data_IF_420106250421
#
_entry.id   IF_420106250421
#
_cell.length_a   1.000
_cell.length_b   1.000
_cell.length_c   1.000
_cell.angle_alpha   90.00
_cell.angle_beta   90.00
_cell.angle_gamma   90.00
#
_symmetry.space_group_name_H-M   'P 1'
#
loop_
_entity.id
_entity.type
_entity.pdbx_description
1 polymer ?
#
# COMPACT_ATOMS: atom_id res chain seq x y z
N UNK A 1 -7.36 3.23 3.99
CA UNK A 1 -5.70 4.58 3.38
C UNK A 1 -4.96 4.78 4.65
N UNK A 2 -3.34 4.50 4.31
CA UNK A 2 -2.19 4.64 4.80
C UNK A 2 -2.29 6.10 5.07
N UNK A 3 -1.69 7.15 5.78
CA UNK A 3 -1.55 8.56 5.72
C UNK A 3 -0.11 8.76 6.38
N UNK A 4 0.51 9.27 5.81
CA UNK A 4 1.66 9.75 6.52
C UNK A 4 2.29 10.57 8.09
N UNK A 5 0.69 11.02 8.67
CA UNK A 5 0.94 11.52 9.99
C UNK A 5 -0.02 10.98 10.65
N UNK A 6 -0.95 10.83 11.97
CA UNK A 6 -1.63 11.13 12.45
C UNK A 6 -2.71 12.12 12.44
N UNK A 7 -2.21 13.59 12.15
CA UNK A 7 -2.79 14.57 11.65
C UNK A 7 -3.27 14.57 10.55
N UNK A 8 -2.71 14.48 9.40
CA UNK A 8 -3.37 14.32 8.20
C UNK A 8 -4.28 13.09 8.00
N UNK A 9 -4.30 11.89 9.04
CA UNK A 9 -5.30 11.14 9.16
C UNK A 9 -6.79 11.47 9.60
N UNK A 10 -6.38 12.46 10.87
CA UNK A 10 -7.79 12.94 11.76
C UNK A 10 -8.14 14.34 10.48
N UNK A 11 -7.37 14.93 9.85
CA UNK A 11 -7.67 16.04 9.14
C UNK A 11 -8.57 15.79 8.14
N UNK A 12 -8.09 14.03 7.38
CA UNK A 12 -8.95 13.11 6.29
C UNK A 12 -10.24 13.02 6.87
N UNK A 13 -10.07 12.41 7.87
CA UNK A 13 -11.33 11.73 9.11
C UNK A 13 -12.70 13.10 8.71
N UNK A 14 -12.09 14.18 9.23
CA UNK A 14 -13.13 14.77 9.53
C UNK A 14 -13.39 15.76 8.10
N UNK A 15 -12.64 15.35 6.61
CA UNK A 15 -13.25 16.34 5.48
C UNK A 15 -14.60 15.16 5.24
N UNK A 16 -14.51 13.87 5.62
CA UNK A 16 -14.82 12.63 4.37
C UNK A 16 -15.82 12.18 5.34
N UNK A 17 -15.90 11.51 6.86
CA UNK A 17 -16.53 10.78 7.36
C UNK A 17 -17.52 11.42 7.74
N UNK A 18 -19.06 10.67 7.47
CA UNK A 18 -20.40 11.59 7.23
C UNK A 18 -20.63 11.73 6.11
N UNK A 19 -19.80 11.98 5.29
CA UNK A 19 -20.70 13.07 3.50
C UNK A 19 -20.67 12.06 2.65
N UNK A 20 -21.77 12.58 2.07
CA UNK A 20 -22.15 11.64 0.57
C UNK A 20 -20.88 12.37 -0.43
N UNK A 21 -20.54 11.22 -1.70
CA UNK A 21 -20.15 11.88 -2.62
C UNK A 21 -20.76 12.09 -3.75
N UNK A 22 -21.14 13.07 -4.28
CA UNK A 22 -21.21 14.29 -5.16
C UNK A 22 -21.00 13.60 -6.69
N UNK A 23 -20.22 12.61 -6.68
CA UNK A 23 -20.01 11.93 -8.29
C UNK A 23 -21.00 10.97 -8.80
N UNK A 24 -21.61 10.85 -7.46
CA UNK A 24 -22.37 8.94 -7.66
C UNK A 24 -23.45 9.79 -7.35
N UNK A 25 -24.97 8.66 -8.10
CA UNK A 25 -25.93 9.12 -7.89
C UNK A 25 -26.65 8.04 -6.37
N UNK A 26 -25.28 7.72 -5.61
CA UNK A 26 -25.69 6.72 -4.60
C UNK A 26 -25.99 7.53 -3.60
N UNK A 27 -27.04 7.40 -2.27
CA UNK A 27 -27.11 8.08 -1.27
C UNK A 27 -26.21 6.93 -0.04
N UNK A 28 -25.49 6.48 -0.35
CA UNK A 28 -24.41 6.14 0.79
C UNK A 28 -23.86 7.26 1.00
N UNK A 29 -22.96 6.99 2.41
CA UNK A 29 -22.63 7.97 3.33
C UNK A 29 -21.02 7.15 3.67
N UNK A 30 -20.63 8.17 3.73
CA UNK A 30 -18.81 7.37 4.18
C UNK A 30 -18.98 7.39 5.48
N UNK A 31 -18.30 6.00 5.74
CA UNK A 31 -17.92 6.11 7.11
C UNK A 31 -16.83 5.98 7.75
N UNK A 32 -15.79 6.16 8.41
CA UNK A 32 -14.48 6.44 8.70
C UNK A 32 -13.76 5.64 9.91
N UNK A 33 -13.54 4.48 10.03
CA UNK A 33 -13.06 3.99 11.65
C UNK A 33 -11.32 3.79 11.18
N UNK A 34 -10.49 3.39 11.96
CA UNK A 34 -9.26 3.58 12.16
C UNK A 34 -9.05 1.65 11.89
N UNK A 35 -8.34 1.60 11.16
CA UNK A 35 -8.02 0.26 10.73
C UNK A 35 -7.42 -0.78 11.63
N UNK A 36 -8.03 -1.96 11.58
CA UNK A 36 -7.36 -2.83 12.80
C UNK A 36 -5.78 -3.30 12.17
N UNK A 37 -5.04 -2.75 11.40
CA UNK A 37 -3.88 -2.89 11.01
C UNK A 37 -3.53 -1.41 10.68
N UNK A 38 -2.20 -1.09 11.08
CA UNK A 38 -2.04 0.46 11.41
C UNK A 38 -0.70 0.51 10.83
N UNK A 39 0.00 1.30 10.15
CA UNK A 39 0.95 1.72 10.10
C UNK A 39 1.52 0.91 8.68
N UNK A 40 2.30 1.60 7.74
CA UNK A 40 2.81 1.32 6.34
C UNK A 40 3.40 -0.04 6.04
N UNK A 41 4.02 -0.44 7.52
CA UNK A 41 4.97 -1.72 7.48
C UNK A 41 4.07 -2.73 7.90
N UNK A 42 3.16 -2.95 8.65
CA UNK A 42 2.62 -3.75 9.07
C UNK A 42 1.58 -3.86 8.26
N UNK A 43 1.18 -2.91 7.04
CA UNK A 43 0.28 -3.41 6.11
C UNK A 43 0.94 -3.75 4.63
N UNK A 44 2.44 -3.92 4.94
CA UNK A 44 2.78 -4.28 3.50
C UNK A 44 3.10 -5.86 4.12
N UNK A 45 3.62 -5.89 5.47
CA UNK A 45 3.64 -7.25 5.63
C UNK A 45 2.45 -8.04 5.42
N UNK A 46 1.45 -7.93 6.05
CA UNK A 46 0.25 -8.49 6.19
C UNK A 46 -0.46 -8.85 4.60
N UNK A 47 -0.04 -7.74 3.70
CA UNK A 47 -0.52 -8.43 2.15
C UNK A 47 0.38 -9.31 1.41
N UNK A 48 1.42 -9.17 1.83
CA UNK A 48 3.14 -9.79 0.88
C UNK A 48 2.26 -11.23 1.59
N UNK A 49 2.28 -11.13 2.78
CA UNK A 49 2.12 -12.51 3.61
C UNK A 49 1.02 -13.41 3.12
N UNK A 50 -0.01 -13.11 3.13
CA UNK A 50 -1.22 -13.22 2.71
C UNK A 50 -2.41 -13.03 1.48
N UNK A 51 -1.83 -12.25 0.35
CA UNK A 51 -2.44 -11.75 -0.78
C UNK A 51 -1.80 -11.72 -1.87
N UNK A 52 -0.80 -11.80 -1.45
CA UNK A 52 0.63 -10.92 -3.08
C UNK A 52 0.47 -12.07 -4.11
N UNK A 53 -0.20 -13.59 -3.45
CA UNK A 53 0.06 -14.97 -5.08
C UNK A 53 -1.46 -14.75 -5.43
N UNK A 54 -2.68 -14.41 -5.20
CA UNK A 54 -3.87 -14.32 -5.17
C UNK A 54 -4.26 -13.16 -6.03
N UNK A 55 -3.85 -12.29 -6.38
CA UNK A 55 -4.33 -10.92 -7.46
C UNK A 55 -2.94 -11.14 -7.92
N UNK A 56 -3.25 -11.44 -9.42
CA UNK A 56 -2.37 -11.83 -10.39
C UNK A 56 -2.41 -10.37 -10.97
N UNK A 57 -3.38 -9.69 -11.97
CA UNK A 57 -3.79 -8.30 -12.21
C UNK A 57 -2.94 -7.44 -11.35
N UNK A 58 -1.99 -6.16 -11.65
CA UNK A 58 -1.77 -5.62 -11.00
C UNK A 58 -2.48 -4.12 -10.56
N UNK A 59 -3.65 -4.31 -11.36
CA UNK A 59 -4.47 -3.59 -11.18
C UNK A 59 -5.59 -3.22 -9.84
N UNK A 60 -5.06 -4.62 -9.65
CA UNK A 60 -6.05 -4.77 -8.19
C UNK A 60 -5.41 -5.61 -7.15
N UNK A 61 -3.51 -4.94 -7.22
CA UNK A 61 -3.05 -4.55 -6.06
C UNK A 61 -2.97 -3.69 -4.81
N UNK A 62 -2.88 -3.08 -4.10
CA UNK A 62 -2.43 -2.02 -3.09
C UNK A 62 -1.88 -1.88 -4.05
N UNK A 63 -1.99 -0.12 -3.90
CA UNK A 63 -0.32 0.79 -4.50
C UNK A 63 -0.11 1.66 -3.01
N UNK A 64 1.77 1.51 -3.18
CA UNK A 64 2.40 1.78 -2.54
C UNK A 64 3.05 3.20 -3.60
N UNK A 65 2.99 4.63 -2.21
CA UNK A 65 3.53 5.63 -3.16
C UNK A 65 5.34 5.69 -2.57
N UNK A 66 6.17 6.22 -3.46
CA UNK A 66 7.84 5.55 -3.08
C UNK A 66 8.10 7.34 -3.77
N UNK A 67 9.00 7.51 -2.93
CA UNK A 67 9.87 9.29 -3.67
C UNK A 67 10.59 8.51 -4.38
N UNK A 68 10.71 9.54 -5.86
CA UNK A 68 11.34 8.77 -7.08
C UNK A 68 12.60 8.87 -7.09
N UNK A 69 13.27 10.01 -5.81
CA UNK A 69 14.75 10.08 -5.88
C UNK A 69 15.49 9.38 -4.60
N UNK A 70 15.65 8.47 -4.51
CA UNK A 70 16.59 7.57 -3.77
C UNK A 70 16.37 7.58 -1.99
N UNK A 71 16.65 8.27 -1.88
CA UNK A 71 15.91 8.59 -0.01
C UNK A 71 15.21 10.08 0.40
N UNK A 72 14.50 9.79 1.44
CA UNK A 72 13.73 10.92 1.55
C UNK A 72 14.49 11.93 2.39
N UNK A 73 14.78 12.93 1.60
CA UNK A 73 15.12 14.39 1.83
C UNK A 73 13.56 15.02 2.26
N UNK A 74 12.84 14.66 3.61
CA UNK A 74 11.48 15.46 4.10
C UNK A 74 10.87 16.66 3.49
N UNK A 75 11.85 17.22 2.56
CA UNK A 75 11.59 18.65 2.04
C UNK A 75 11.86 19.24 0.87
N UNK A 76 12.90 17.75 0.02
CA UNK A 76 12.65 18.71 -1.48
C UNK A 76 12.17 17.88 -2.33
N UNK A 77 11.30 18.30 -3.07
CA UNK A 77 9.82 17.88 -3.84
C UNK A 77 9.88 17.02 -4.78
N UNK A 78 11.12 16.10 -4.67
CA UNK A 78 10.85 15.04 -5.75
C UNK A 78 9.58 13.82 -5.57
N UNK A 79 9.38 14.10 -7.29
CA UNK A 79 7.71 13.44 -7.46
C UNK A 79 7.95 12.25 -6.65
N UNK A 80 6.40 11.82 -6.74
CA UNK A 80 6.03 10.64 -5.63
C UNK A 80 5.98 9.55 -6.93
N UNK A 81 6.57 8.46 -6.75
CA UNK A 81 5.98 7.50 -8.12
C UNK A 81 4.99 6.83 -7.10
N UNK A 82 3.77 6.13 -7.72
CA UNK A 82 2.73 5.35 -7.33
C UNK A 82 3.24 4.11 -8.04
N UNK A 83 3.13 3.40 -7.49
CA UNK A 83 3.39 1.68 -7.43
C UNK A 83 2.12 0.38 -6.98
N UNK A 84 2.47 -0.93 -7.99
CA UNK A 84 1.49 -1.75 -6.91
C UNK A 84 2.28 -2.74 -5.77
N UNK A 85 2.04 -2.55 -5.09
CA UNK A 85 2.40 -3.53 -3.98
C UNK A 85 2.88 -4.71 -4.49
N UNK A 86 4.34 -4.78 -4.88
CA UNK A 86 4.73 -5.66 -4.87
C UNK A 86 6.63 -5.91 -4.32
N UNK A 87 7.06 -7.37 -4.26
CA UNK A 87 8.51 -7.23 -3.18
C UNK A 87 9.84 -6.73 -4.18
N UNK A 88 9.21 -6.64 -5.75
CA UNK A 88 10.05 -5.84 -6.64
C UNK A 88 10.17 -4.16 -6.25
N UNK A 89 8.73 -3.78 -6.06
CA UNK A 89 8.61 -2.45 -5.89
C UNK A 89 8.70 -1.47 -4.95
N UNK A 90 9.02 -2.55 -3.61
CA UNK A 90 9.44 -2.32 -2.24
C UNK A 90 10.83 -1.67 -2.18
N UNK A 91 10.84 -0.26 -1.36
CA UNK A 91 11.83 0.22 -0.88
C UNK A 91 13.35 -0.70 -0.14
N UNK A 92 14.07 -0.34 -0.02
CA UNK A 92 14.90 -1.71 0.72
C UNK A 92 14.57 -1.68 1.92
N UNK A 93 14.29 -0.55 3.06
CA UNK A 93 14.17 -0.65 4.36
C UNK A 93 12.77 -1.23 4.60
N UNK A 94 11.54 -1.43 4.01
CA UNK A 94 10.42 -2.16 4.24
C UNK A 94 10.61 -3.93 3.98
N UNK A 95 11.70 -3.89 2.99
CA UNK A 95 11.85 -5.41 2.43
C UNK A 95 12.40 -5.81 3.42
N UNK A 96 13.82 -5.30 4.38
CA UNK A 96 13.95 -6.09 5.18
C UNK A 96 13.44 -6.04 6.53
N UNK A 97 11.94 -5.24 7.02
CA UNK A 97 10.88 -4.94 7.59
C UNK A 97 9.48 -6.29 7.40
N UNK A 98 9.39 -6.72 6.04
CA UNK A 98 8.82 -7.76 5.04
C UNK A 98 9.33 -9.17 5.78
N UNK A 99 10.43 -9.63 6.46
CA UNK A 99 11.16 -11.34 6.75
C UNK A 99 11.06 -11.29 4.98
N UNK A 100 12.11 -12.52 4.95
CA UNK A 100 12.11 -13.62 3.75
C UNK A 100 10.89 -14.26 3.62
N UNK A 101 10.24 -13.82 2.59
CA UNK A 101 8.88 -14.69 1.63
C UNK A 101 9.98 -15.65 0.94
N UNK A 102 9.51 -16.50 1.23
CA UNK A 102 9.41 -17.95 0.18
C UNK A 102 9.61 -17.15 -0.85
N UNK A 103 11.15 -17.45 -1.82
CA UNK A 103 11.18 -16.79 -3.28
C UNK A 103 10.25 -17.81 -4.03
N UNK A 104 9.56 -17.38 -4.85
CA UNK A 104 8.50 -18.58 -5.52
C UNK A 104 9.21 -19.36 -6.20
N UNK A 105 9.08 -20.62 -5.85
CA UNK A 105 9.73 -21.71 -6.70
C UNK A 105 9.97 -21.70 -7.79
N UNK A 106 10.94 -21.88 -8.53
CA UNK A 106 11.28 -21.84 -9.82
C UNK A 106 10.67 -23.61 -10.04
N UNK A 107 9.51 -23.44 -10.83
CA UNK A 107 9.71 -25.31 -11.35
C UNK A 107 10.40 -25.31 -12.31
N UNK A 108 11.91 -25.90 -12.39
CA UNK A 108 12.55 -26.40 -13.12
C UNK A 108 11.79 -27.59 -13.94
N UNK A 109 11.82 -27.55 -14.91
CA UNK A 109 11.09 -28.47 -15.74
C UNK A 109 12.45 -29.61 -15.72
N UNK A 110 12.01 -30.77 -15.11
CA UNK A 110 12.96 -31.72 -15.28
C UNK A 110 12.41 -32.52 -16.76
N UNK A 111 13.47 -32.25 -17.41
CA UNK A 111 13.14 -33.32 -19.03
C UNK A 111 13.53 -34.93 -18.23
N UNK A 112 12.58 -35.42 -18.73
CA UNK A 112 13.11 -36.88 -19.16
C UNK A 112 12.15 -37.53 -20.13
#
# INVERSE_FOLDING_TARGET
>A
VNLRSPALAAQFRCAFDGKQLTRYTTQKVLEMSPAVTQGLEANVRKYLKHQAGRVQNPWFKPMIFVPSGGEPDEDCGAPWKCLPLTEENLPRHLRAAAGPGRAAGNIVHADL
#
